data_IF_539084148612
#
_entry.id   IF_539084148612
#
_cell.length_a   1.000
_cell.length_b   1.000
_cell.length_c   1.000
_cell.angle_alpha   90.00
_cell.angle_beta   90.00
_cell.angle_gamma   90.00
#
_symmetry.space_group_name_H-M   'P 1'
#
loop_
_entity.id
_entity.type
_entity.pdbx_description
1 polymer ?
#
# COMPACT_ATOMS: atom_id res chain seq x y z
N UNK A 1 25.83 66.90 15.70
CA UNK A 1 26.02 65.36 15.84
C UNK A 1 24.77 64.38 15.32
N UNK A 2 25.32 63.91 14.19
CA UNK A 2 24.17 63.63 13.65
C UNK A 2 24.28 61.90 13.70
N UNK A 3 22.69 61.58 14.13
CA UNK A 3 22.75 59.76 14.53
C UNK A 3 22.38 59.45 13.41
N UNK A 4 23.10 58.38 12.62
CA UNK A 4 22.84 57.35 11.75
C UNK A 4 21.79 56.23 12.17
N UNK A 5 20.30 55.85 11.11
CA UNK A 5 19.50 55.24 11.71
C UNK A 5 19.89 54.26 10.84
N UNK A 6 20.67 53.09 11.05
CA UNK A 6 20.64 51.93 10.54
C UNK A 6 19.36 50.68 10.29
N UNK A 7 18.54 50.86 9.41
CA UNK A 7 17.75 50.22 9.18
C UNK A 7 18.48 48.92 8.56
N UNK A 8 17.93 47.45 9.59
CA UNK A 8 18.18 46.50 9.36
C UNK A 8 17.12 45.45 8.80
N UNK A 9 16.87 45.60 7.08
CA UNK A 9 15.87 44.39 6.86
C UNK A 9 16.30 43.09 6.75
N UNK A 10 15.54 42.60 7.76
CA UNK A 10 15.85 41.18 8.30
C UNK A 10 14.61 40.57 7.25
N UNK A 11 15.69 40.00 5.86
CA UNK A 11 14.66 39.05 5.19
C UNK A 11 14.53 37.64 5.79
N UNK A 12 13.32 37.54 6.02
CA UNK A 12 12.61 35.72 6.01
C UNK A 12 12.99 35.56 4.59
N UNK A 13 13.54 34.45 4.32
CA UNK A 13 13.81 33.42 3.39
C UNK A 13 12.31 32.84 3.87
N UNK A 14 11.46 32.43 3.89
CA UNK A 14 10.37 31.35 4.03
C UNK A 14 10.82 30.83 3.14
N UNK A 15 11.15 29.51 3.48
CA UNK A 15 11.56 28.13 2.57
C UNK A 15 10.08 27.84 2.60
N UNK A 16 9.46 27.46 1.16
CA UNK A 16 8.36 27.14 1.17
C UNK A 16 8.65 25.31 0.83
N UNK A 17 8.88 24.34 1.48
CA UNK A 17 8.90 23.13 1.42
C UNK A 17 7.71 22.79 0.40
N UNK A 18 7.91 23.03 -0.58
CA UNK A 18 7.41 22.04 -1.88
C UNK A 18 6.82 20.98 -1.14
N UNK A 19 5.73 20.36 -0.71
CA UNK A 19 5.26 19.05 -1.03
C UNK A 19 5.62 18.45 -2.65
N UNK A 20 6.47 17.82 -3.03
CA UNK A 20 6.40 17.22 -4.29
C UNK A 20 5.46 16.25 -4.63
N UNK A 21 3.71 16.58 -4.97
CA UNK A 21 2.67 15.63 -5.68
C UNK A 21 3.95 14.29 -6.26
N UNK A 22 3.73 13.43 -5.82
CA UNK A 22 4.12 12.36 -6.40
C UNK A 22 3.74 12.36 -7.89
N UNK A 23 4.76 11.74 -8.37
CA UNK A 23 4.19 11.88 -9.62
C UNK A 23 3.33 10.16 -10.09
N UNK A 24 2.90 10.26 -10.82
CA UNK A 24 1.74 8.57 -10.96
C UNK A 24 2.62 7.70 -11.12
N UNK A 25 2.61 6.74 -10.31
CA UNK A 25 3.64 5.51 -10.27
C UNK A 25 3.83 4.63 -11.37
N UNK A 26 5.13 4.64 -11.24
CA UNK A 26 5.54 3.42 -12.63
C UNK A 26 5.99 2.35 -12.25
N UNK A 27 5.36 1.45 -12.89
CA UNK A 27 5.31 -0.27 -12.63
C UNK A 27 7.10 -0.69 -13.03
N UNK A 28 7.41 -0.41 -13.81
CA UNK A 28 9.12 -0.14 -14.43
C UNK A 28 9.82 0.01 -13.20
N UNK A 29 9.53 1.72 -12.47
CA UNK A 29 10.28 2.24 -11.51
C UNK A 29 10.37 0.92 -10.79
N UNK A 30 9.15 0.91 -10.10
CA UNK A 30 8.50 -0.41 -9.00
C UNK A 30 9.09 -1.78 -9.23
N UNK A 31 9.48 -2.05 -9.77
CA UNK A 31 9.88 -3.72 -10.09
C UNK A 31 11.74 -3.71 -10.07
N UNK A 32 12.31 -2.39 -10.21
CA UNK A 32 13.40 -1.84 -9.85
C UNK A 32 13.76 -2.02 -8.30
N UNK A 33 12.61 -1.28 -7.37
CA UNK A 33 12.60 -1.41 -6.14
C UNK A 33 12.28 -2.61 -5.21
N UNK A 34 11.19 -3.49 -5.99
CA UNK A 34 10.67 -4.39 -4.83
C UNK A 34 11.40 -5.88 -4.56
N UNK A 35 13.33 -5.63 -4.63
CA UNK A 35 13.63 -6.52 -4.26
C UNK A 35 13.31 -7.04 -2.80
N UNK A 36 13.50 -6.07 -2.14
CA UNK A 36 13.47 -5.86 -0.37
C UNK A 36 11.80 -6.71 -0.10
N UNK A 37 10.85 -6.41 -1.14
CA UNK A 37 9.39 -6.56 -0.72
C UNK A 37 9.25 -8.45 -1.05
N UNK A 38 10.12 -8.55 -2.39
CA UNK A 38 10.12 -9.88 -2.79
C UNK A 38 10.12 -11.00 -2.08
N UNK A 39 11.07 -10.85 -1.53
CA UNK A 39 11.51 -11.40 -0.81
C UNK A 39 10.52 -12.39 0.70
N UNK A 40 10.01 -11.88 0.97
CA UNK A 40 8.77 -12.13 1.95
C UNK A 40 7.37 -12.33 1.16
N UNK A 41 6.81 -11.19 0.41
CA UNK A 41 6.08 -11.43 -0.01
C UNK A 41 5.41 -12.14 -1.60
N UNK A 42 6.93 -12.55 -2.12
CA UNK A 42 6.77 -13.29 -3.10
C UNK A 42 6.92 -14.90 -3.33
N UNK A 43 6.61 -14.89 -2.05
CA UNK A 43 7.13 -16.45 -1.69
C UNK A 43 5.95 -17.20 -1.00
N UNK A 44 4.97 -17.66 -2.03
CA UNK A 44 4.13 -18.82 -1.67
C UNK A 44 4.25 -19.24 -0.44
N UNK A 45 3.63 -18.93 0.86
CA UNK A 45 3.05 -20.24 1.83
C UNK A 45 4.26 -19.43 3.37
N UNK A 46 5.20 -18.39 2.64
CA UNK A 46 5.98 -17.63 3.60
C UNK A 46 5.24 -17.43 5.00
N UNK A 47 6.32 -18.05 5.96
CA UNK A 47 6.21 -17.52 7.17
C UNK A 47 7.44 -16.62 7.55
N UNK A 48 7.39 -15.25 8.35
CA UNK A 48 7.99 -14.78 9.32
C UNK A 48 8.02 -14.94 10.87
N UNK A 49 9.19 -15.08 11.22
CA UNK A 49 8.98 -15.33 12.72
C UNK A 49 9.48 -13.73 13.41
N UNK A 50 9.21 -12.77 13.31
CA UNK A 50 9.05 -11.56 13.78
C UNK A 50 8.28 -10.26 13.23
N UNK A 51 7.33 -10.36 14.43
CA UNK A 51 7.48 -10.34 15.93
C UNK A 51 6.96 -11.26 16.62
N UNK A 52 6.01 -12.24 15.82
CA UNK A 52 5.73 -13.31 15.99
C UNK A 52 5.73 -14.19 14.52
N UNK A 53 5.17 -15.70 14.82
CA UNK A 53 5.25 -16.41 13.45
C UNK A 53 3.88 -16.06 12.97
N UNK A 54 4.07 -15.44 11.66
CA UNK A 54 2.42 -15.51 10.82
C UNK A 54 3.10 -15.63 9.53
N UNK A 55 1.79 -16.20 8.51
CA UNK A 55 2.00 -15.78 6.98
C UNK A 55 2.23 -14.38 7.04
N UNK A 56 3.07 -14.35 5.69
CA UNK A 56 3.02 -13.14 5.01
C UNK A 56 2.52 -13.32 3.90
N UNK A 57 1.71 -11.90 3.72
CA UNK A 57 0.50 -12.39 2.88
C UNK A 57 1.02 -11.65 1.12
N UNK A 58 0.42 -12.91 0.19
CA UNK A 58 0.97 -12.48 -1.15
C UNK A 58 -0.07 -10.83 -1.75
N UNK A 59 1.00 -10.27 -2.41
CA UNK A 59 0.14 -8.80 -2.68
C UNK A 59 0.19 -8.30 -4.20
N UNK A 60 0.71 -9.35 -4.90
CA UNK A 60 0.78 -9.64 -6.17
C UNK A 60 -0.51 -9.01 -6.78
N UNK A 61 -1.09 -8.80 -7.80
CA UNK A 61 -2.45 -8.52 -8.47
C UNK A 61 -3.11 -7.55 -7.13
N UNK A 62 -2.54 -7.28 -6.24
CA UNK A 62 -3.83 -6.29 -4.79
C UNK A 62 -3.72 -5.03 -5.48
N UNK A 63 -4.74 -4.09 -5.01
CA UNK A 63 -5.37 -2.68 -6.02
C UNK A 63 -3.68 -2.13 -5.59
N UNK A 64 -3.34 -1.20 -6.53
CA UNK A 64 -2.51 -0.22 -6.09
C UNK A 64 -3.02 1.21 -5.39
N UNK A 65 -4.09 1.67 -5.19
CA UNK A 65 -4.76 2.04 -3.97
C UNK A 65 -4.28 1.72 -2.51
N UNK A 66 -4.80 0.28 -2.38
CA UNK A 66 -4.87 -0.07 -1.50
C UNK A 66 -3.43 -0.24 -1.01
N UNK A 67 -2.42 -0.80 -2.01
CA UNK A 67 -1.01 -0.95 -1.89
C UNK A 67 -0.26 0.37 -0.49
N UNK A 68 -0.86 1.28 -1.30
CA UNK A 68 -0.44 3.01 -1.18
C UNK A 68 -0.95 3.27 0.06
N UNK A 69 -2.21 3.17 0.06
CA UNK A 69 -2.69 3.50 1.67
C UNK A 69 -2.65 2.58 2.85
N UNK A 70 -1.59 1.18 2.24
CA UNK A 70 -1.46 0.39 3.88
C UNK A 70 -0.19 0.88 4.12
N UNK A 71 1.01 1.17 2.78
CA UNK A 71 2.22 1.33 3.15
C UNK A 71 2.59 2.91 4.07
N UNK A 72 1.48 3.57 3.94
CA UNK A 72 1.00 5.33 4.39
C UNK A 72 0.69 4.77 5.66
N UNK A 73 -0.04 3.62 5.85
CA UNK A 73 -0.76 3.43 7.21
C UNK A 73 0.02 3.15 8.26
N UNK A 74 1.15 2.18 7.76
CA UNK A 74 2.30 1.56 8.26
C UNK A 74 3.30 2.68 8.76
N UNK A 75 3.97 3.73 8.06
CA UNK A 75 4.89 4.98 7.95
C UNK A 75 4.56 5.91 8.80
N UNK A 76 2.72 6.03 9.10
CA UNK A 76 2.34 6.74 10.30
C UNK A 76 2.04 5.99 11.60
N UNK A 77 2.33 4.76 11.31
CA UNK A 77 1.82 3.81 12.64
C UNK A 77 0.13 3.56 12.83
N UNK A 78 -0.49 4.11 11.97
CA UNK A 78 -1.80 3.50 12.14
C UNK A 78 -2.07 2.06 11.73
N UNK A 79 -1.45 1.23 11.17
CA UNK A 79 -1.24 0.10 11.39
C UNK A 79 -0.02 -0.60 12.09
N UNK A 80 -0.28 -1.63 12.78
CA UNK A 80 0.68 -2.19 13.56
C UNK A 80 1.35 -3.44 13.27
N UNK A 81 2.63 -3.36 12.30
CA UNK A 81 3.75 -4.38 12.70
C UNK A 81 5.03 -4.02 12.63
N UNK A 82 5.83 -4.38 13.43
CA UNK A 82 7.34 -3.30 13.62
C UNK A 82 8.20 -3.71 12.08
N UNK A 83 8.15 -4.31 11.39
CA UNK A 83 9.06 -4.83 10.36
C UNK A 83 8.21 -4.00 9.20
N UNK A 84 7.14 -3.97 8.84
CA UNK A 84 6.59 -3.12 8.01
C UNK A 84 6.51 -2.18 7.91
N UNK A 85 6.90 -1.18 9.41
CA UNK A 85 7.05 0.02 9.78
C UNK A 85 8.11 0.77 9.41
N UNK A 86 9.05 -0.20 9.87
CA UNK A 86 10.32 -0.05 9.37
C UNK A 86 10.91 0.09 8.12
N UNK A 87 10.37 -0.99 7.05
CA UNK A 87 9.90 -0.69 5.55
C UNK A 87 9.47 0.58 4.93
N UNK A 88 8.50 0.93 5.54
CA UNK A 88 7.59 2.07 5.06
C UNK A 88 8.27 3.06 5.12
N UNK A 89 8.58 3.32 6.41
CA UNK A 89 9.57 4.50 7.30
C UNK A 89 10.27 4.72 6.07
N UNK A 90 11.50 3.99 5.22
CA UNK A 90 12.32 4.26 4.68
C UNK A 90 11.85 4.34 3.19
N UNK A 91 10.36 4.50 2.73
CA UNK A 91 10.24 4.79 1.58
C UNK A 91 9.87 6.30 1.09
N UNK A 92 10.02 6.60 0.34
CA UNK A 92 9.24 8.35 -0.07
C UNK A 92 7.97 7.91 -0.79
N UNK A 93 7.13 8.95 -1.10
CA UNK A 93 5.96 8.89 -1.73
C UNK A 93 6.22 8.44 -3.45
N UNK A 94 7.01 8.39 -3.74
CA UNK A 94 7.26 8.20 -5.19
C UNK A 94 7.87 6.46 -5.19
N UNK A 95 8.44 6.20 -4.13
CA UNK A 95 8.66 5.48 -4.07
C UNK A 95 7.16 3.90 -3.71
N UNK A 96 6.50 4.84 -2.74
CA UNK A 96 5.15 3.71 -2.75
C UNK A 96 4.30 3.93 -3.83
N UNK A 97 3.71 4.89 -4.93
CA UNK A 97 3.39 5.14 -5.95
C UNK A 97 3.89 3.68 -6.67
N UNK A 98 5.34 4.12 -7.09
CA UNK A 98 6.35 2.91 -8.18
C UNK A 98 5.47 1.55 -7.52
N UNK A 99 5.56 1.07 -6.60
CA UNK A 99 5.72 -0.43 -5.89
C UNK A 99 4.10 -0.60 -5.93
N UNK A 100 2.98 0.19 -5.85
CA UNK A 100 2.12 0.04 -5.51
C UNK A 100 1.57 -0.38 -6.82
N UNK A 101 1.82 0.88 -8.15
CA UNK A 101 2.05 -0.13 -9.67
C UNK A 101 2.56 -1.42 -10.11
N UNK A 102 3.46 -1.18 -9.72
CA UNK A 102 4.17 -2.76 -10.13
C UNK A 102 3.44 -3.65 -9.48
N UNK A 103 2.95 -3.69 -8.36
CA UNK A 103 2.59 -5.48 -7.39
C UNK A 103 0.74 -5.24 -8.06
N UNK A 104 0.33 -4.03 -8.57
CA UNK A 104 -0.56 -3.91 -9.13
C UNK A 104 -0.70 -4.96 -10.09
N UNK A 105 0.35 -5.00 -11.28
CA UNK A 105 0.46 -5.24 -12.43
C UNK A 105 1.04 -6.99 -12.32
N UNK A 106 1.53 -7.10 -11.61
CA UNK A 106 2.62 -8.14 -11.67
C UNK A 106 2.05 -9.56 -11.07
N UNK A 107 0.98 -9.11 -10.68
CA UNK A 107 0.03 -10.30 -10.18
C UNK A 107 -0.59 -11.17 -11.42
N UNK A 108 -0.77 -10.41 -13.13
CA UNK A 108 -1.83 -10.59 -13.83
C UNK A 108 -3.09 -10.52 -13.78
N UNK A 109 -3.48 -11.39 -14.79
CA UNK A 109 -5.07 -11.44 -15.00
C UNK A 109 -5.31 -12.36 -13.69
N UNK A 110 -4.64 -13.33 -13.39
CA UNK A 110 -5.30 -14.22 -12.31
C UNK A 110 -5.63 -13.52 -10.72
N UNK A 111 -5.29 -12.40 -10.56
CA UNK A 111 -5.09 -11.86 -9.48
C UNK A 111 -6.78 -11.14 -9.08
N UNK A 112 -7.37 -10.80 -10.13
CA UNK A 112 -8.25 -9.98 -10.75
C UNK A 112 -9.84 -10.69 -10.65
N UNK A 113 -9.88 -12.30 -10.43
CA UNK A 113 -11.38 -13.22 -10.60
C UNK A 113 -11.05 -13.94 -9.76
N UNK A 114 -11.58 -14.82 -9.10
CA UNK A 114 -11.72 -16.76 -8.93
C UNK A 114 -11.33 -16.76 -9.94
N UNK A 115 -10.79 -17.90 -10.03
CA UNK A 115 -9.79 -19.07 -11.08
C UNK A 115 -11.29 -19.20 -11.82
N UNK A 116 -11.32 -19.67 -12.74
CA UNK A 116 -12.78 -20.45 -13.64
C UNK A 116 -12.52 -21.60 -12.93
N UNK A 117 -13.63 -21.91 -12.32
CA UNK A 117 -14.39 -23.52 -11.44
C UNK A 117 -13.90 -23.52 -9.96
N UNK A 118 -13.98 -22.22 -9.74
CA UNK A 118 -13.86 -22.53 -8.02
C UNK A 118 -14.73 -22.23 -7.66
N UNK A 119 -14.63 -23.43 -6.87
CA UNK A 119 -15.42 -24.03 -5.39
C UNK A 119 -16.57 -22.97 -5.23
N UNK A 120 -18.03 -23.29 -5.42
CA UNK A 120 -19.03 -22.17 -4.52
C UNK A 120 -18.65 -22.30 -3.05
N UNK A 121 -18.47 -21.26 -2.82
CA UNK A 121 -18.28 -20.83 -1.14
C UNK A 121 -19.44 -21.89 -0.18
N UNK A 122 -19.07 -22.79 0.63
CA UNK A 122 -19.74 -23.51 1.56
C UNK A 122 -21.04 -22.82 2.12
N UNK A 123 -22.30 -23.30 2.83
CA UNK A 123 -23.06 -22.62 3.09
C UNK A 123 -22.89 -21.88 4.23
N UNK A 124 -22.27 -22.17 4.98
CA UNK A 124 -21.38 -21.61 6.17
C UNK A 124 -21.03 -20.27 5.98
N UNK A 125 -20.24 -20.94 4.91
CA UNK A 125 -18.92 -19.63 4.77
C UNK A 125 -19.68 -18.20 3.73
N UNK A 126 -21.24 -18.46 3.26
CA UNK A 126 -21.64 -17.78 2.03
C UNK A 126 -22.93 -17.22 3.71
N UNK A 127 -23.13 -17.78 4.53
CA UNK A 127 -24.02 -17.11 5.55
C UNK A 127 -22.84 -16.27 6.45
N UNK A 128 -21.89 -16.61 6.76
CA UNK A 128 -20.74 -15.62 7.55
C UNK A 128 -20.45 -14.47 7.06
N UNK A 129 -19.99 -14.23 5.52
CA UNK A 129 -19.96 -13.18 4.56
C UNK A 129 -20.95 -12.92 4.21
N UNK A 130 -22.80 -13.34 4.56
CA UNK A 130 -23.80 -12.13 4.36
C UNK A 130 -24.01 -11.40 5.81
N UNK A 131 -23.54 -12.44 6.40
CA UNK A 131 -23.71 -11.69 8.27
C UNK A 131 -22.81 -10.45 8.23
N UNK A 132 -21.55 -10.82 8.02
CA UNK A 132 -20.23 -9.86 7.97
C UNK A 132 -20.59 -8.31 7.07
N UNK A 133 -21.71 -8.60 6.05
CA UNK A 133 -21.72 -7.50 5.05
C UNK A 133 -20.15 -7.47 4.28
N UNK A 134 -19.86 -8.20 3.95
CA UNK A 134 -18.38 -7.97 3.51
C UNK A 134 -18.47 -7.57 2.31
N UNK A 135 -19.42 -7.64 1.38
CA UNK A 135 -19.64 -7.27 -0.49
C UNK A 135 -19.92 -5.76 -0.19
N UNK A 136 -20.50 -5.18 0.62
CA UNK A 136 -20.58 -3.74 0.85
C UNK A 136 -19.60 -3.05 1.00
N UNK A 137 -17.64 -3.49 1.33
CA UNK A 137 -16.99 -2.83 1.28
C UNK A 137 -16.21 -3.61 -0.09
N UNK A 138 -15.97 -4.71 -0.18
CA UNK A 138 -14.96 -5.95 -0.85
C UNK A 138 -15.83 -5.59 -2.50
N UNK A 139 -16.91 -5.29 -2.94
CA UNK A 139 -17.33 -5.45 -3.78
C UNK A 139 -18.36 -7.14 -3.96
N UNK A 140 -19.30 -7.23 -4.97
CA UNK A 140 -19.85 -8.69 -4.76
C UNK A 140 -19.33 -10.06 -5.11
N UNK A 141 -17.91 -9.34 -5.69
CA UNK A 141 -17.38 -10.83 -6.23
C UNK A 141 -15.92 -10.77 -5.73
N UNK A 142 -15.94 -9.73 -4.32
CA UNK A 142 -14.54 -9.90 -3.38
C UNK A 142 -13.04 -9.11 -4.24
N UNK A 143 -13.27 -9.05 -5.52
CA UNK A 143 -12.51 -8.64 -6.11
C UNK A 143 -12.37 -7.03 -7.03
N UNK A 144 -13.17 -6.58 -6.68
CA UNK A 144 -14.24 -5.23 -6.98
C UNK A 144 -14.23 -4.12 -6.14
N UNK A 145 -13.46 -3.54 -5.16
CA UNK A 145 -14.29 -3.40 -4.11
C UNK A 145 -15.06 -2.05 -4.25
N UNK A 146 -15.65 -1.38 -3.46
CA UNK A 146 -16.18 0.29 -3.65
C UNK A 146 -15.55 1.25 -3.77
N UNK A 147 -14.07 0.84 -3.09
CA UNK A 147 -13.33 1.97 -2.85
C UNK A 147 -12.03 1.34 -2.87
N UNK A 148 -10.87 2.14 -3.38
CA UNK A 148 -9.18 1.10 -4.35
C UNK A 148 -9.07 1.38 -2.46
N UNK A 149 -8.69 1.97 -1.45
CA UNK A 149 -8.37 1.94 -0.09
C UNK A 149 -8.82 0.60 0.45
N UNK A 150 -9.78 0.03 -0.23
CA UNK A 150 -9.96 -1.97 0.41
C UNK A 150 -9.52 -2.87 -0.28
N UNK A 151 -9.27 -3.92 0.38
CA UNK A 151 -8.06 -4.89 -0.33
C UNK A 151 -9.02 -5.79 -1.26
N UNK A 152 -8.68 -5.67 -2.27
CA UNK A 152 -9.27 -7.65 -3.29
C UNK A 152 -9.22 -8.73 -2.19
N UNK A 153 -9.97 -9.34 -1.82
CA UNK A 153 -9.85 -10.72 -1.20
C UNK A 153 -10.85 -11.67 -1.67
N UNK A 154 -10.80 -12.07 -3.38
CA UNK A 154 -11.15 -13.04 -3.89
C UNK A 154 -9.97 -13.92 -4.07
#
# INVERSE_FOLDING_TARGET
>A
MKRALISTVLLAVLSVAQAQDAKPGSAASGEKKAAMCIGCHGIKGYQASFPEVHKVPMISGQGAKYIAASLAAYKKGDRKHPTMRAIATSLTEQDIADLSAFYEQHGGKSASAPPDGAAAASPDVTALLTKGACASCHGANYSKPIDGSYPKIA
#
